data_IF_110554229527
#
_entry.id   IF_110554229527
#
_cell.length_a   1.000
_cell.length_b   1.000
_cell.length_c   1.000
_cell.angle_alpha   90.00
_cell.angle_beta   90.00
_cell.angle_gamma   90.00
#
_symmetry.space_group_name_H-M   'P 1'
#
loop_
_entity.id
_entity.type
_entity.pdbx_description
1 polymer ?
#
# COMPACT_ATOMS: atom_id res chain seq x y z
N UNK A 1 -4.56 20.06 -14.55
CA UNK A 1 -4.70 19.75 -13.26
C UNK A 1 -4.15 18.28 -12.50
N UNK A 2 -3.39 18.95 -11.85
CA UNK A 2 -2.47 17.11 -11.25
C UNK A 2 -3.50 16.89 -10.11
N UNK A 3 -3.92 15.62 -10.33
CA UNK A 3 -4.89 14.94 -9.48
C UNK A 3 -3.51 14.49 -8.30
N UNK A 4 -3.44 14.23 -6.75
CA UNK A 4 -2.58 13.82 -5.92
C UNK A 4 -2.49 12.28 -6.19
N UNK A 5 -1.82 11.72 -6.33
CA UNK A 5 -1.07 10.45 -6.56
C UNK A 5 -2.22 9.53 -5.65
N UNK A 6 -2.49 8.44 -6.45
CA UNK A 6 -3.62 7.47 -5.72
C UNK A 6 -2.46 6.42 -4.56
N UNK A 7 -2.58 6.90 -3.28
CA UNK A 7 -2.43 6.43 -2.02
C UNK A 7 -2.99 4.80 -1.64
N UNK A 8 -1.87 4.04 -2.08
CA UNK A 8 -1.86 2.68 -1.89
C UNK A 8 -1.71 1.82 -0.37
N UNK A 9 -2.47 1.02 0.43
CA UNK A 9 -1.98 0.07 1.34
C UNK A 9 -1.34 -1.47 0.72
N UNK A 10 -0.96 -2.04 1.19
CA UNK A 10 -0.26 -3.55 0.75
C UNK A 10 -0.63 -4.32 2.27
N UNK A 11 -1.54 -5.51 2.40
CA UNK A 11 -1.51 -6.36 3.30
C UNK A 11 -1.12 -7.82 3.33
N UNK A 12 -0.01 -8.66 3.30
CA UNK A 12 0.45 -9.72 2.78
C UNK A 12 1.43 -9.87 4.08
N UNK A 13 1.47 -11.18 4.41
CA UNK A 13 2.51 -11.97 5.19
C UNK A 13 3.30 -12.98 4.18
N UNK A 14 3.83 -12.56 3.25
CA UNK A 14 4.31 -13.40 2.42
C UNK A 14 5.60 -12.29 2.28
N UNK A 15 6.55 -11.66 2.27
CA UNK A 15 7.89 -10.48 2.17
C UNK A 15 8.03 -10.68 0.76
N UNK A 16 8.18 -11.79 -0.05
CA UNK A 16 8.57 -11.53 -1.59
C UNK A 16 7.23 -10.82 -2.36
N UNK A 17 6.09 -11.04 -1.99
CA UNK A 17 4.99 -10.54 -2.52
C UNK A 17 4.78 -9.34 -2.26
N UNK A 18 4.98 -8.77 -0.96
CA UNK A 18 5.27 -7.39 -0.81
C UNK A 18 6.61 -6.17 -1.61
N UNK A 19 7.17 -7.05 -1.81
CA UNK A 19 8.47 -6.82 -2.27
C UNK A 19 8.19 -6.35 -3.73
N UNK A 20 7.50 -7.30 -4.28
CA UNK A 20 6.82 -6.91 -5.79
C UNK A 20 5.96 -6.20 -5.85
N UNK A 21 4.90 -6.47 -5.01
CA UNK A 21 4.13 -5.04 -4.88
C UNK A 21 4.49 -3.60 -5.02
N UNK A 22 5.49 -3.69 -3.96
CA UNK A 22 6.00 -2.53 -3.77
C UNK A 22 6.73 -2.18 -5.00
N UNK A 23 7.77 -2.49 -5.91
CA UNK A 23 8.12 -2.62 -7.03
C UNK A 23 7.60 -2.08 -8.06
N UNK A 24 5.78 -2.84 -8.45
CA UNK A 24 4.79 -2.55 -9.38
C UNK A 24 4.63 -0.97 -8.94
N UNK A 25 4.16 -0.68 -7.58
CA UNK A 25 3.39 0.32 -7.42
C UNK A 25 4.61 1.02 -7.54
N UNK A 26 5.70 1.27 -7.36
CA UNK A 26 6.84 2.48 -7.46
C UNK A 26 7.53 2.75 -9.27
N UNK A 27 6.64 2.01 -9.76
CA UNK A 27 6.67 2.04 -11.39
C UNK A 27 5.59 2.96 -11.80
N UNK A 28 4.63 3.21 -11.46
CA UNK A 28 3.28 3.65 -11.51
C UNK A 28 3.77 5.46 -11.11
N UNK A 29 3.56 6.48 -11.93
CA UNK A 29 3.84 7.82 -11.87
C UNK A 29 2.55 8.37 -10.99
N UNK A 30 1.37 7.65 -11.05
CA UNK A 30 0.34 8.06 -10.40
C UNK A 30 -0.27 7.47 -9.22
N UNK A 31 0.79 6.62 -8.76
CA UNK A 31 0.55 5.91 -7.49
C UNK A 31 1.43 6.03 -5.78
N UNK A 32 1.42 6.12 -4.75
CA UNK A 32 2.22 6.15 -4.18
C UNK A 32 1.84 5.03 -2.86
N UNK A 33 2.95 4.08 -2.81
CA UNK A 33 3.06 2.68 -1.44
C UNK A 33 2.43 3.39 -0.15
N UNK A 34 1.51 3.78 0.95
CA UNK A 34 2.01 4.85 1.83
C UNK A 34 2.17 3.53 2.90
N UNK A 35 1.96 2.54 2.96
CA UNK A 35 2.70 1.34 4.38
C UNK A 35 2.62 0.14 3.59
N UNK A 36 2.75 -0.82 4.59
CA UNK A 36 2.42 -2.06 4.49
C UNK A 36 2.03 -2.75 5.69
N UNK A 37 1.56 -4.16 5.71
CA UNK A 37 1.21 -5.15 6.72
C UNK A 37 1.58 -6.32 6.68
N UNK A 38 1.73 -7.05 7.62
CA UNK A 38 2.32 -8.92 7.21
C UNK A 38 0.70 -9.53 8.10
N UNK A 39 0.09 -8.49 8.82
CA UNK A 39 -1.23 -9.16 9.56
C UNK A 39 -2.15 -8.71 9.65
N UNK A 40 -3.74 -9.08 9.57
CA UNK A 40 -4.50 -8.19 10.34
C UNK A 40 -4.72 -7.61 11.21
N UNK A 41 -3.88 -7.57 12.28
CA UNK A 41 -3.84 -6.46 13.58
C UNK A 41 -3.21 -5.12 12.70
N UNK A 42 -1.88 -5.32 12.07
CA UNK A 42 -1.54 -4.00 11.72
C UNK A 42 -1.92 -3.67 10.71
N UNK A 43 -2.63 -4.01 9.58
CA UNK A 43 -3.92 -4.09 8.94
C UNK A 43 -4.43 -2.89 9.06
N UNK A 44 -5.74 -2.95 10.25
CA UNK A 44 -6.16 -2.30 10.81
C UNK A 44 -6.03 -0.94 11.06
N UNK A 45 -4.54 -0.99 12.22
CA UNK A 45 -4.21 0.21 12.72
C UNK A 45 -3.48 0.96 11.42
N UNK A 46 -2.43 0.23 10.33
CA UNK A 46 -2.06 0.98 9.48
C UNK A 46 -3.10 1.63 8.61
N UNK A 47 -3.84 0.86 8.23
CA UNK A 47 -5.51 1.57 7.48
C UNK A 47 -6.15 2.84 8.39
N UNK A 48 -5.92 2.42 9.56
CA UNK A 48 -6.26 3.81 10.24
C UNK A 48 -5.30 5.08 10.22
N UNK A 49 -4.10 4.99 10.40
CA UNK A 49 -3.08 5.76 10.51
C UNK A 49 -2.76 6.57 9.35
N UNK A 50 -2.49 5.51 7.93
CA UNK A 50 -1.96 6.01 6.68
C UNK A 50 -3.16 6.62 5.67
N UNK A 51 -4.67 6.12 6.19
CA UNK A 51 -5.85 6.83 5.29
C UNK A 51 -5.72 6.53 3.89
N UNK A 52 -5.48 5.23 3.17
CA UNK A 52 -5.42 4.83 1.88
C UNK A 52 -6.11 4.99 1.12
N UNK A 53 -6.23 5.68 0.03
CA UNK A 53 -7.40 5.37 -1.14
C UNK A 53 -7.71 3.85 -1.31
N UNK A 54 -7.06 3.18 -1.79
CA UNK A 54 -7.02 1.64 -1.86
C UNK A 54 -6.17 1.01 -0.88
N UNK A 55 -6.92 -0.29 -0.58
CA UNK A 55 -5.76 -1.25 0.21
C UNK A 55 -6.10 -2.70 -0.68
N UNK A 56 -4.99 -3.29 -0.81
CA UNK A 56 -4.60 -4.95 -1.41
C UNK A 56 -4.75 -5.27 -0.30
N UNK A 57 -5.27 -6.34 0.00
CA UNK A 57 -5.60 -7.39 1.06
C UNK A 57 -5.05 -8.71 0.47
#
# INVERSE_FOLDING_TARGET
MSSDPIRLFSVDDHPLLREGISAIINSQPDMVLVAQAACGREAIQGFREHNPDVTLM
#
